data_IF_438596729569
#
_entry.id   IF_438596729569
#
_cell.length_a   1.000
_cell.length_b   1.000
_cell.length_c   1.000
_cell.angle_alpha   90.00
_cell.angle_beta   90.00
_cell.angle_gamma   90.00
#
_symmetry.space_group_name_H-M   'P 1'
#
loop_
_entity.id
_entity.type
_entity.pdbx_description
1 polymer ?
#
# COMPACT_ATOMS: atom_id res chain seq x y z
N UNK A 1 0.61 20.59 -0.04
CA UNK A 1 0.62 19.54 1.22
C UNK A 1 1.09 18.57 0.22
N UNK A 2 2.15 18.05 -0.22
CA UNK A 2 3.22 17.08 -0.82
C UNK A 2 2.08 15.54 -0.98
N UNK A 3 2.11 15.04 -1.80
CA UNK A 3 1.42 13.62 -1.84
C UNK A 3 2.53 12.53 -2.24
N UNK A 4 2.62 11.51 -1.30
CA UNK A 4 3.31 10.29 -1.80
C UNK A 4 2.80 9.35 -2.26
N UNK A 5 2.14 8.53 -3.32
CA UNK A 5 1.12 7.07 -4.04
C UNK A 5 2.57 5.96 -3.75
N UNK A 6 3.01 5.30 -2.57
CA UNK A 6 3.69 4.36 -2.38
C UNK A 6 2.67 2.89 -2.30
N UNK A 7 2.97 2.03 -3.37
CA UNK A 7 2.32 0.90 -3.32
C UNK A 7 3.27 -0.76 -3.88
N UNK A 8 2.92 -1.58 -3.19
CA UNK A 8 3.63 -2.83 -3.86
C UNK A 8 2.43 -3.83 -4.15
N UNK A 9 2.70 -4.46 -5.70
CA UNK A 9 1.91 -4.77 -6.34
C UNK A 9 2.41 -6.05 -6.70
N UNK A 10 1.89 -7.11 -6.94
CA UNK A 10 2.15 -8.71 -7.57
C UNK A 10 1.65 -9.14 -8.96
N UNK A 11 0.33 -8.86 -8.82
CA UNK A 11 -0.66 -9.15 -10.21
C UNK A 11 -0.73 -7.57 -11.37
N UNK A 12 -0.42 -6.52 -10.64
CA UNK A 12 -0.87 -5.30 -11.33
C UNK A 12 -2.33 -4.63 -10.83
N UNK A 13 -2.68 -5.13 -9.89
CA UNK A 13 -4.10 -4.63 -9.37
C UNK A 13 -3.90 -3.75 -8.62
N UNK A 14 -3.38 -3.26 -7.53
CA UNK A 14 -2.93 -2.19 -6.61
C UNK A 14 -2.11 -1.58 -7.30
N UNK A 15 -1.08 -1.28 -8.87
CA UNK A 15 -0.76 -0.60 -9.35
C UNK A 15 -1.90 -0.17 -10.36
N UNK A 16 -2.96 -0.77 -11.16
CA UNK A 16 -3.97 -0.21 -11.42
C UNK A 16 -4.72 0.96 -10.28
N UNK A 17 -4.84 0.64 -9.22
CA UNK A 17 -5.58 1.09 -8.57
C UNK A 17 -4.65 3.28 -8.20
N UNK A 18 -3.06 2.59 -7.76
CA UNK A 18 -1.86 3.61 -7.78
C UNK A 18 -2.29 4.83 -8.70
N UNK A 19 -1.67 4.20 -10.02
CA UNK A 19 -2.19 4.94 -11.21
C UNK A 19 -3.67 5.74 -11.37
N UNK A 20 -4.21 5.29 -11.18
CA UNK A 20 -5.99 6.30 -10.89
C UNK A 20 -5.83 6.97 -10.52
N UNK A 21 -5.34 6.60 -8.76
CA UNK A 21 -5.47 7.78 -7.92
C UNK A 21 -4.10 8.80 -8.36
N UNK A 22 -2.57 8.56 -8.58
CA UNK A 22 -1.80 9.51 -9.25
C UNK A 22 -2.87 10.55 -10.13
N UNK A 23 -3.72 9.59 -11.48
CA UNK A 23 -4.42 10.75 -12.31
C UNK A 23 -4.89 11.94 -11.97
N UNK A 24 -5.62 11.45 -10.63
CA UNK A 24 -7.09 12.30 -10.08
C UNK A 24 -5.78 13.10 -9.11
N UNK A 25 -4.66 12.96 -8.13
CA UNK A 25 -4.46 13.85 -7.37
C UNK A 25 -2.87 14.30 -7.90
N UNK A 26 -2.65 14.18 -9.01
CA UNK A 26 -1.30 14.81 -9.73
C UNK A 26 -0.07 14.01 -8.07
N UNK A 27 -0.48 13.59 -7.15
CA UNK A 27 0.94 12.83 -6.28
C UNK A 27 1.77 11.95 -7.15
N UNK A 28 3.22 11.94 -5.98
CA UNK A 28 4.27 11.52 -6.82
C UNK A 28 4.10 9.66 -6.52
N UNK A 29 3.98 8.91 -7.75
CA UNK A 29 4.45 7.64 -7.12
C UNK A 29 5.47 7.01 -7.13
N UNK A 30 5.73 6.24 -6.49
CA UNK A 30 6.25 5.15 -6.08
C UNK A 30 6.03 3.95 -5.88
N UNK A 31 6.95 2.67 -7.06
CA UNK A 31 7.08 1.69 -6.10
C UNK A 31 7.15 0.46 -5.50
N UNK A 32 7.13 -0.01 -4.54
CA UNK A 32 7.85 -0.85 -3.56
C UNK A 32 8.05 -1.53 -3.88
N UNK A 33 9.40 -1.82 -4.16
CA UNK A 33 10.09 -3.44 -4.81
C UNK A 33 10.43 -4.13 -4.20
N UNK A 34 10.38 -5.23 -3.39
CA UNK A 34 11.62 -5.98 -3.28
C UNK A 34 13.07 -6.41 -4.05
N UNK A 35 14.04 -5.97 -3.20
CA UNK A 35 15.29 -6.45 -4.13
C UNK A 35 15.05 -7.48 -4.69
N UNK A 36 14.64 -8.94 -4.24
CA UNK A 36 14.82 -10.06 -4.60
C UNK A 36 13.02 -10.33 -5.44
N UNK A 37 12.91 -10.20 -6.37
CA UNK A 37 11.54 -9.96 -6.97
C UNK A 37 10.50 -11.49 -6.74
N UNK A 38 9.29 -11.76 -6.61
CA UNK A 38 8.79 -12.25 -6.15
C UNK A 38 8.86 -13.68 -7.60
N UNK A 39 8.25 -14.52 -7.42
CA UNK A 39 8.43 -15.26 -8.71
C UNK A 39 6.85 -15.18 -9.61
N UNK A 40 7.05 -15.21 -11.05
CA UNK A 40 5.75 -15.22 -11.84
C UNK A 40 4.50 -15.93 -11.32
N UNK A 41 5.43 -17.69 -11.08
CA UNK A 41 4.61 -18.06 -10.49
C UNK A 41 3.88 -18.44 -9.37
N UNK A 42 2.39 -18.51 -9.60
CA UNK A 42 1.42 -17.95 -8.08
C UNK A 42 1.86 -19.10 -7.22
N UNK A 43 1.68 -20.03 -7.26
CA UNK A 43 1.33 -21.43 -6.20
C UNK A 43 2.67 -21.41 -5.21
N UNK A 44 3.81 -20.56 -6.38
CA UNK A 44 5.15 -20.58 -5.67
C UNK A 44 5.47 -19.60 -4.81
N UNK A 45 5.07 -18.26 -5.34
CA UNK A 45 4.51 -16.85 -4.32
C UNK A 45 3.71 -16.99 -3.50
N UNK A 46 2.41 -17.63 -3.14
CA UNK A 46 1.53 -18.05 -2.31
C UNK A 46 2.48 -18.88 -1.28
N UNK A 47 3.25 -19.86 -1.32
CA UNK A 47 4.09 -20.62 -0.46
C UNK A 47 4.92 -19.30 -0.11
N UNK A 48 5.63 -18.87 -0.32
CA UNK A 48 6.96 -17.97 -0.32
C UNK A 48 6.10 -16.84 0.55
N UNK A 49 5.31 -16.18 0.17
CA UNK A 49 4.31 -15.03 0.88
C UNK A 49 3.77 -15.17 2.20
N UNK A 50 3.16 -16.29 2.55
CA UNK A 50 2.50 -16.95 3.56
C UNK A 50 3.72 -17.41 4.48
N UNK A 51 4.67 -18.17 4.12
CA UNK A 51 5.91 -18.05 5.41
C UNK A 51 6.48 -16.78 5.55
N UNK A 52 6.65 -15.68 4.81
CA UNK A 52 7.42 -14.20 5.28
C UNK A 52 6.44 -13.80 5.85
N UNK A 53 4.88 -13.83 5.76
CA UNK A 53 3.94 -12.88 6.76
C UNK A 53 4.24 -13.68 7.75
N UNK A 54 4.35 -15.11 8.21
CA UNK A 54 3.89 -15.76 9.34
C UNK A 54 5.44 -15.76 9.88
N UNK A 55 6.77 -15.44 9.72
CA UNK A 55 7.62 -15.13 10.15
C UNK A 55 8.08 -13.79 10.54
N UNK A 56 7.42 -13.15 10.36
CA UNK A 56 7.31 -11.49 10.30
C UNK A 56 8.44 -10.91 9.26
N UNK A 57 8.82 -11.89 8.15
CA UNK A 57 10.21 -11.66 7.17
C UNK A 57 10.10 -9.95 6.94
N UNK A 58 11.07 -9.40 6.72
CA UNK A 58 11.27 -7.89 5.91
C UNK A 58 12.78 -8.23 4.53
N UNK A 59 11.87 -8.20 3.79
CA UNK A 59 12.47 -8.43 2.28
C UNK A 59 12.92 -7.13 2.32
N UNK A 60 14.45 -6.80 1.76
CA UNK A 60 15.08 -5.63 1.59
C UNK A 60 14.36 -5.14 -0.04
N UNK A 61 14.61 -3.85 0.21
CA UNK A 61 13.47 -3.12 -1.01
C UNK A 61 14.52 -3.14 -2.10
N UNK A 62 14.25 -2.50 -3.50
CA UNK A 62 15.44 -2.59 -4.49
C UNK A 62 15.93 -1.10 -4.67
N UNK A 63 14.92 -0.86 -4.56
CA UNK A 63 15.15 1.54 -4.04
C UNK A 63 14.66 2.15 -2.52
N UNK A 64 14.65 2.96 -2.62
CA UNK A 64 14.04 3.72 -1.25
C UNK A 64 13.73 5.24 -1.96
N UNK A 65 12.81 5.43 -1.43
CA UNK A 65 11.99 7.12 -1.98
C UNK A 65 12.70 8.68 -1.56
N UNK A 66 13.39 8.77 -2.22
CA UNK A 66 14.47 9.98 -2.36
C UNK A 66 13.61 11.03 -2.04
N UNK A 67 14.08 11.63 -0.37
CA UNK A 67 13.66 13.46 -0.13
C UNK A 67 12.17 12.60 0.57
N UNK A 68 12.20 11.50 1.43
CA UNK A 68 10.52 11.02 2.20
C UNK A 68 10.13 11.83 3.01
N UNK A 69 11.23 12.85 3.61
CA UNK A 69 10.91 13.83 4.73
C UNK A 69 9.95 15.16 3.55
N UNK A 70 9.86 15.33 2.73
CA UNK A 70 9.03 16.27 2.20
C UNK A 70 7.42 15.86 1.75
N UNK A 71 7.42 14.85 2.12
CA UNK A 71 5.69 14.35 1.62
C UNK A 71 4.98 14.78 3.18
N UNK A 72 3.79 15.42 3.00
CA UNK A 72 2.42 15.15 4.30
C UNK A 72 1.90 14.04 4.10
N UNK A 73 1.69 13.70 3.25
CA UNK A 73 0.03 12.55 3.03
C UNK A 73 1.13 11.45 2.17
N UNK A 74 0.93 10.34 3.15
CA UNK A 74 1.18 9.05 2.02
C UNK A 74 0.09 8.24 1.56
N UNK A 75 -0.65 8.19 0.51
CA UNK A 75 -1.28 7.12 0.02
C UNK A 75 -0.99 5.95 -0.36
N UNK A 76 -0.55 4.95 0.54
CA UNK A 76 -0.07 3.51 1.10
C UNK A 76 -0.88 2.28 -0.06
N UNK A 77 -0.49 2.07 -0.95
CA UNK A 77 -0.84 0.70 -1.66
C UNK A 77 -0.59 -0.57 -0.68
N UNK A 78 -1.34 -1.54 -0.68
CA UNK A 78 -0.68 -3.04 -0.81
C UNK A 78 -2.34 -3.89 -0.88
N UNK A 79 -1.66 -4.78 -1.33
CA UNK A 79 -2.83 -6.09 -1.71
C UNK A 79 -3.16 -6.58 0.41
N UNK A 80 -3.93 -7.42 0.05
CA UNK A 80 -3.98 -8.09 1.50
C UNK A 80 -3.88 -9.75 1.21
N UNK A 81 -2.46 -9.34 1.97
CA UNK A 81 -1.92 -11.10 1.70
C UNK A 81 -2.19 -11.75 3.55
N UNK A 82 -3.10 -13.02 3.75
CA UNK A 82 -2.94 -13.73 4.47
C UNK A 82 -3.13 -13.06 5.82
N UNK A 83 -4.14 -11.85 5.43
CA UNK A 83 -5.16 -11.00 6.22
C UNK A 83 -4.17 -10.09 6.95
N UNK A 84 -2.86 -9.54 6.32
CA UNK A 84 -2.17 -8.85 6.23
C UNK A 84 -1.67 -7.62 5.42
N UNK A 85 -0.88 -6.92 5.45
CA UNK A 85 0.00 -5.94 4.43
C UNK A 85 0.98 -7.18 3.82
N UNK A 86 1.43 -6.64 2.62
CA UNK A 86 2.09 -7.23 2.01
C UNK A 86 4.05 -7.17 3.00
N UNK A 87 4.68 -8.49 2.58
CA UNK A 87 6.37 -7.82 3.49
C UNK A 87 7.09 -6.89 3.10
N UNK A 88 7.11 -6.64 1.83
CA UNK A 88 7.82 -5.10 1.31
C UNK A 88 7.40 -4.04 1.74
N UNK A 89 6.08 -3.88 1.82
CA UNK A 89 5.47 -2.87 2.32
C UNK A 89 5.50 -2.38 4.02
N UNK A 90 5.57 -3.53 4.57
CA UNK A 90 6.42 -3.61 5.94
C UNK A 90 7.47 -3.30 6.27
N UNK A 91 8.59 -3.69 5.12
CA UNK A 91 9.71 -3.34 4.96
C UNK A 91 9.98 -1.29 4.97
N UNK A 92 9.01 -0.49 4.08
CA UNK A 92 9.02 -0.03 3.69
C UNK A 92 8.22 1.24 4.54
N UNK A 93 7.33 0.54 5.60
CA UNK A 93 6.94 1.55 6.63
C UNK A 93 7.89 1.33 8.13
N UNK A 94 9.18 -0.05 8.20
CA UNK A 94 9.81 0.11 9.18
C UNK A 94 11.16 0.95 8.76
N UNK A 95 11.44 1.71 7.52
CA UNK A 95 12.79 1.81 6.83
C UNK A 95 12.61 3.62 6.84
N UNK A 96 11.15 3.86 6.83
CA UNK A 96 10.78 5.70 6.64
C UNK A 96 10.38 6.12 7.66
N UNK A 97 9.98 7.48 8.25
CA UNK A 97 9.42 7.99 9.43
C UNK A 97 8.66 8.83 9.30
N UNK A 98 7.52 8.13 9.51
CA UNK A 98 5.94 8.61 8.74
C UNK A 98 5.29 9.65 10.20
N UNK A 99 6.22 10.04 11.33
CA UNK A 99 5.86 10.96 12.54
C UNK A 99 5.78 12.35 11.41
N UNK A 100 4.28 12.98 12.12
CA UNK A 100 3.81 13.64 11.57
C UNK A 100 2.77 13.84 10.45
N UNK A 101 3.07 12.61 9.94
CA UNK A 101 2.97 12.55 8.47
C UNK A 101 1.43 11.90 8.28
N UNK A 102 0.29 11.86 7.49
CA UNK A 102 -0.52 11.74 7.62
C UNK A 102 -0.65 9.76 6.46
N UNK A 103 -1.11 9.01 6.85
CA UNK A 103 -1.59 7.57 5.79
C UNK A 103 -3.09 7.67 5.48
N UNK A 104 -3.10 7.29 4.46
CA UNK A 104 -4.19 6.97 3.94
C UNK A 104 -4.37 5.98 2.81
N UNK A 105 -4.85 4.61 3.55
CA UNK A 105 -4.69 3.16 2.95
C UNK A 105 -5.58 2.75 2.11
N UNK A 106 -5.28 2.35 0.59
CA UNK A 106 -5.87 1.71 -0.94
C UNK A 106 -5.39 0.64 -0.38
N UNK A 107 -6.41 -0.68 -0.06
CA UNK A 107 -5.70 -1.77 -0.14
C UNK A 107 -6.69 -2.69 -1.54
N UNK A 108 -6.28 -3.70 -1.99
CA UNK A 108 -6.88 -4.94 -3.28
C UNK A 108 -6.84 -5.83 -2.10
N UNK A 109 -7.77 -7.08 -2.75
CA UNK A 109 -7.92 -8.02 -1.95
C UNK A 109 -8.51 -9.12 -2.90
N UNK A 110 -8.48 -10.30 -2.63
CA UNK A 110 -9.49 -11.58 -3.32
C UNK A 110 -10.38 -12.12 -2.69
N UNK A 111 -11.08 -11.08 -1.84
CA UNK A 111 -11.91 -11.64 -0.87
C UNK A 111 -12.01 -11.29 0.45
N UNK A 112 -10.91 -11.45 1.17
CA UNK A 112 -10.18 -11.34 2.62
C UNK A 112 -10.71 -9.89 3.29
N UNK A 113 -11.08 -8.85 2.33
CA UNK A 113 -11.27 -7.37 2.61
C UNK A 113 -9.60 -7.04 3.53
N UNK A 114 -9.92 -6.01 4.34
CA UNK A 114 -8.94 -5.29 4.68
C UNK A 114 -8.39 -6.15 5.79
N UNK A 115 -8.85 -7.00 6.10
CA UNK A 115 -8.02 -8.01 7.52
C UNK A 115 -7.77 -7.43 8.47
N UNK A 116 -6.57 -7.48 9.15
CA UNK A 116 -5.68 -6.98 9.69
C UNK A 116 -4.55 -5.58 9.76
N UNK A 117 -4.82 -5.56 8.29
CA UNK A 117 -3.90 -4.38 7.36
C UNK A 117 -4.05 -3.11 8.36
N UNK A 118 -4.79 -2.71 8.63
CA UNK A 118 -4.99 -1.07 9.00
C UNK A 118 -4.45 -1.16 10.62
N UNK A 119 -4.56 -2.13 11.36
CA UNK A 119 -4.18 -2.42 12.84
C UNK A 119 -2.47 -2.69 12.83
N UNK A 120 -1.43 -3.38 12.01
CA UNK A 120 -0.97 -3.99 11.67
C UNK A 120 0.18 -2.60 10.83
N UNK A 121 -0.08 -1.72 10.01
CA UNK A 121 0.19 -0.32 9.95
C UNK A 121 0.15 0.41 11.35
N UNK A 122 -0.98 0.76 11.96
CA UNK A 122 -0.51 1.54 12.99
C UNK A 122 0.17 0.87 14.34
N UNK A 123 0.70 -0.16 14.41
CA UNK A 123 1.95 -0.78 15.07
C UNK A 123 3.22 0.20 14.37
N UNK A 124 3.55 -0.45 13.14
CA UNK A 124 5.04 -0.01 12.62
C UNK A 124 4.72 1.53 12.70
N UNK A 125 4.13 2.17 12.52
CA UNK A 125 4.39 3.93 12.23
C UNK A 125 3.74 4.53 13.83
N UNK A 126 4.50 5.27 13.98
CA UNK A 126 4.25 6.18 15.37
C UNK A 126 4.22 7.44 14.94
N UNK A 127 3.22 8.49 15.56
CA UNK A 127 3.14 9.48 15.39
C UNK A 127 2.27 10.07 14.04
N UNK A 128 1.85 9.38 13.76
CA UNK A 128 1.00 9.21 12.25
C UNK A 128 -0.54 9.20 12.44
N UNK A 129 -1.13 9.87 11.66
CA UNK A 129 -2.49 10.08 11.87
C UNK A 129 -3.02 9.29 10.49
N UNK A 130 -3.77 8.20 10.96
CA UNK A 130 -4.68 7.37 9.82
C UNK A 130 -5.75 7.58 9.18
N UNK A 131 -5.57 7.62 8.13
CA UNK A 131 -6.86 8.51 7.52
C UNK A 131 -7.79 7.06 6.87
N UNK A 132 -9.05 7.81 6.78
CA UNK A 132 -10.38 6.53 6.11
C UNK A 132 -9.16 5.94 4.94
N UNK A 133 -9.55 3.84 5.17
CA UNK A 133 -9.04 3.36 4.23
C UNK A 133 -10.12 2.94 2.90
N UNK A 134 -9.54 3.03 1.49
CA UNK A 134 -10.19 2.35 0.49
C UNK A 134 -9.69 0.58 0.53
N UNK A 135 -11.26 0.25 0.78
CA UNK A 135 -10.64 -1.50 0.74
C UNK A 135 -11.70 -2.03 -0.90
N UNK A 136 -10.97 -2.77 -1.61
CA UNK A 136 -11.70 -2.87 -2.99
C UNK A 136 -10.81 -4.69 -3.67
N UNK A 137 -12.35 -4.99 -3.49
CA UNK A 137 -11.75 -6.71 -4.25
C UNK A 137 -11.62 -6.86 -5.61
N UNK A 138 -10.28 -7.45 -5.83
CA UNK A 138 -9.32 -7.39 -6.91
C UNK A 138 -8.76 -5.80 -7.30
N UNK A 139 -9.71 -5.29 -8.43
CA UNK A 139 -9.30 -3.93 -8.79
C UNK A 139 -10.17 -2.80 -9.01
N UNK A 140 -11.70 -3.22 -8.15
CA UNK A 140 -12.49 -2.92 -7.91
C UNK A 140 -13.77 -2.63 -9.10
N UNK A 141 -13.39 -3.12 -10.25
CA UNK A 141 -14.25 -2.89 -11.26
C UNK A 141 -14.70 -2.16 -11.74
N UNK A 142 -15.95 -2.16 -12.31
CA UNK A 142 -16.82 -1.02 -13.11
C UNK A 142 -16.68 0.69 -12.40
N UNK A 143 -16.85 -0.04 -10.68
CA UNK A 143 -17.11 1.05 -9.75
C UNK A 143 -15.81 1.77 -9.01
N UNK A 144 -14.79 0.89 -9.70
CA UNK A 144 -13.57 1.48 -9.12
C UNK A 144 -13.08 2.62 -8.99
N UNK A 145 -13.24 3.09 -9.99
CA UNK A 145 -13.43 5.45 -10.11
C UNK A 145 -14.12 6.31 -8.94
N UNK A 146 -15.18 5.38 -9.16
CA UNK A 146 -16.20 6.26 -8.27
C UNK A 146 -16.19 6.03 -6.96
N UNK A 147 -15.66 5.18 -6.13
CA UNK A 147 -14.81 4.71 -5.13
C UNK A 147 -13.51 5.10 -4.39
N UNK A 148 -12.67 5.20 -5.65
CA UNK A 148 -11.65 6.16 -5.36
C UNK A 148 -11.95 7.50 -5.31
N UNK A 149 -12.24 8.41 -5.81
CA UNK A 149 -13.11 9.33 -6.64
C UNK A 149 -14.16 10.22 -4.59
N UNK A 150 -14.72 9.06 -4.16
CA UNK A 150 -15.45 9.17 -2.94
C UNK A 150 -14.19 9.16 -1.83
N UNK A 151 -13.53 8.48 -1.87
CA UNK A 151 -12.69 7.73 -0.63
C UNK A 151 -11.72 9.31 -0.84
N UNK A 152 -11.06 9.42 -1.89
CA UNK A 152 -10.25 10.89 -1.73
C UNK A 152 -10.85 11.88 -1.52
N UNK A 153 -12.25 12.60 -1.92
CA UNK A 153 -13.13 13.74 -1.37
C UNK A 153 -13.22 13.33 0.50
N UNK A 154 -13.48 12.35 1.15
CA UNK A 154 -13.51 11.50 1.92
C UNK A 154 -12.41 12.27 2.89
N UNK A 155 -11.54 12.13 2.65
CA UNK A 155 -10.08 12.61 3.33
C UNK A 155 -9.40 13.87 2.75
N UNK A 156 -10.18 14.65 1.99
CA UNK A 156 -9.97 16.36 1.76
C UNK A 156 -8.66 15.96 0.56
N UNK A 157 -8.52 15.44 0.10
CA UNK A 157 -7.35 14.66 -1.09
C UNK A 157 -7.39 14.91 -2.48
N UNK A 158 -9.24 15.72 -2.64
CA UNK A 158 -9.37 15.66 -3.82
C UNK A 158 -10.69 17.04 -3.76
#
# INVERSE_FOLDING_TARGET
MNTLIAYFSYTGHTKGIAQQIQDLTGGTLFEIRPLDAYSSDYDTTERQARKETREDYRPALAEQVSDFASYDTILLGTPNWFNTIAPSVATFLSENDFSGKKIALFCTNGGGGLGHTVSNIQKLVKGTEMLDSLNLYEDGGADAKAKIEAWLKKNGLY
#
